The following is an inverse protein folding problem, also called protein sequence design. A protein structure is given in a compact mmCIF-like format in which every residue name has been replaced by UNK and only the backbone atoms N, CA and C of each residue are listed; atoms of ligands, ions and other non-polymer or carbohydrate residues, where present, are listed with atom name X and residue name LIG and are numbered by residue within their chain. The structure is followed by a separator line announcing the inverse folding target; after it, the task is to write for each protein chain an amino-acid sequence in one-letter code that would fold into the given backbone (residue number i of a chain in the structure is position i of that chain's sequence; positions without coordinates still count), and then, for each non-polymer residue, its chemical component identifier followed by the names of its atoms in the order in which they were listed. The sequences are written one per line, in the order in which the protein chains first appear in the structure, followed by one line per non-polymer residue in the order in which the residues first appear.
data_IF_942959609912
#
_entry.id   IF_942959609912
#
_cell.length_a   1.000
_cell.length_b   1.000
_cell.length_c   1.000
_cell.angle_alpha   90.00
_cell.angle_beta   90.00
_cell.angle_gamma   90.00
#
_symmetry.space_group_name_H-M   'P 1'
#
loop_
_entity.id
_entity.type
_entity.pdbx_description
1 polymer ?
#
# COMPACT_ATOMS: atom_id res chain seq x y z
N UNK A 1 -21.91 3.85 5.45
CA UNK A 1 -21.80 3.77 7.02
C UNK A 1 -23.12 3.14 8.17
N UNK A 2 -21.70 2.28 8.78
CA UNK A 2 -22.73 2.30 10.21
C UNK A 2 -21.67 3.42 11.16
N UNK A 3 -22.64 3.70 12.49
CA UNK A 3 -22.08 4.47 13.04
C UNK A 3 -20.68 4.14 13.70
N UNK A 4 -19.99 3.34 13.29
CA UNK A 4 -18.61 3.00 13.96
C UNK A 4 -17.43 2.73 12.63
N UNK A 5 -17.78 2.09 11.28
CA UNK A 5 -16.98 1.47 10.09
C UNK A 5 -17.57 2.84 9.12
N UNK A 6 -16.40 2.64 8.49
CA UNK A 6 -16.73 3.05 6.45
C UNK A 6 -16.54 1.81 5.77
N UNK A 7 -17.61 1.69 5.02
CA UNK A 7 -17.73 0.21 4.47
C UNK A 7 -17.09 0.77 2.44
N UNK A 8 -16.37 0.32 2.10
CA UNK A 8 -15.81 0.87 1.41
C UNK A 8 -15.77 -0.50 0.17
N UNK A 9 -16.22 -0.32 -1.07
CA UNK A 9 -16.57 -1.03 -2.07
C UNK A 9 -15.59 -1.27 -3.09
N UNK A 10 -15.24 -1.82 -4.29
CA UNK A 10 -14.00 -1.47 -5.18
C UNK A 10 -14.02 -2.79 -6.36
N UNK A 11 -13.65 -1.97 -7.09
CA UNK A 11 -12.76 -2.86 -8.33
C UNK A 11 -11.56 -3.08 -8.27
N UNK A 12 -11.33 -2.46 -7.85
CA UNK A 12 -9.29 -2.31 -7.41
C UNK A 12 -9.23 -1.56 -9.13
N UNK A 13 -9.38 -1.05 -10.17
CA UNK A 13 -9.19 -0.82 -10.92
C UNK A 13 -8.25 0.43 -10.99
N UNK A 14 -7.33 1.23 -10.90
CA UNK A 14 -6.06 2.25 -10.57
C UNK A 14 -7.04 3.24 -11.78
N UNK A 15 -7.20 4.76 -11.10
CA UNK A 15 -8.07 6.17 -12.01
C UNK A 15 -6.59 6.30 -12.86
N UNK A 16 -5.27 6.10 -12.65
CA UNK A 16 -4.77 6.36 -14.02
C UNK A 16 -3.93 5.20 -14.39
N UNK A 17 -2.90 5.60 -15.34
CA UNK A 17 -2.35 4.29 -16.58
C UNK A 17 -1.48 4.15 -15.16
N UNK A 18 -1.27 2.45 -15.73
CA UNK A 18 -0.14 1.55 -15.05
C UNK A 18 0.02 0.63 -16.28
N UNK A 19 1.87 0.69 -15.60
CA UNK A 19 2.31 -0.66 -16.11
C UNK A 19 2.38 -1.70 -15.35
N UNK A 20 2.20 -2.94 -15.74
CA UNK A 20 2.13 -4.41 -15.30
C UNK A 20 3.67 -4.90 -15.52
N UNK A 21 4.85 -4.87 -14.15
CA UNK A 21 5.59 -6.19 -14.70
C UNK A 21 5.51 -7.26 -15.14
N UNK A 22 4.12 -7.64 -15.22
CA UNK A 22 3.90 -8.98 -15.31
C UNK A 22 2.64 -8.60 -16.82
N UNK A 23 2.99 -9.71 -17.63
CA UNK A 23 1.88 -9.21 -19.27
C UNK A 23 0.33 -9.30 -18.93
N UNK A 24 -0.49 -9.57 -17.76
CA UNK A 24 -1.55 -9.58 -17.33
C UNK A 24 -2.25 -8.01 -17.04
N UNK A 25 -3.04 -8.07 -18.12
CA UNK A 25 -4.13 -7.21 -17.77
C UNK A 25 -4.32 -7.02 -16.39
N UNK A 26 -4.99 -5.39 -16.06
CA UNK A 26 -5.85 -5.53 -14.95
C UNK A 26 -7.33 -5.75 -15.24
N UNK A 27 -7.75 -6.75 -14.32
CA UNK A 27 -8.81 -7.29 -14.22
C UNK A 27 -9.77 -6.90 -13.47
N UNK A 28 -11.11 -6.07 -13.34
CA UNK A 28 -12.16 -6.17 -12.56
C UNK A 28 -12.17 -7.24 -11.20
N UNK A 29 -11.65 -6.76 -9.67
CA UNK A 29 -12.30 -7.16 -8.76
C UNK A 29 -13.37 -7.10 -8.02
N UNK A 30 -13.87 -7.70 -7.24
CA UNK A 30 -15.36 -7.45 -6.52
C UNK A 30 -14.91 -7.66 -5.00
N UNK A 31 -14.57 -6.23 -4.57
CA UNK A 31 -13.58 -6.18 -2.99
C UNK A 31 -14.40 -5.12 -2.34
N UNK A 32 -14.74 -5.58 -0.87
CA UNK A 32 -15.41 -4.95 0.15
C UNK A 32 -14.33 -5.08 1.14
N UNK A 33 -14.30 -4.00 2.37
CA UNK A 33 -13.52 -3.45 3.32
C UNK A 33 -14.72 -3.49 3.80
N UNK A 34 -14.42 -3.59 5.57
CA UNK A 34 -14.74 -2.60 6.76
C UNK A 34 -13.86 -2.05 7.52
N UNK A 35 -13.74 -0.88 7.29
CA UNK A 35 -12.84 -0.18 8.46
C UNK A 35 -13.52 0.21 9.21
N UNK A 36 -12.79 0.28 10.69
CA UNK A 36 -12.76 1.34 11.91
C UNK A 36 -13.14 2.83 11.68
N UNK A 37 -14.21 3.40 12.37
CA UNK A 37 -13.73 4.78 12.15
C UNK A 37 -12.78 5.56 13.29
N UNK A 38 -12.38 4.73 14.60
CA UNK A 38 -12.19 4.84 15.75
C UNK A 38 -11.36 4.10 16.10
N UNK A 39 -9.68 4.22 15.15
CA UNK A 39 -8.95 3.00 15.78
C UNK A 39 -8.52 3.36 17.06
N UNK A 40 -7.66 2.18 17.58
CA UNK A 40 -7.77 2.29 18.78
C UNK A 40 -6.11 1.71 18.94
N UNK A 41 -5.21 2.07 19.69
CA UNK A 41 -3.49 2.03 19.57
C UNK A 41 -3.58 0.70 20.13
N UNK A 42 -3.40 -0.32 20.37
CA UNK A 42 -2.96 -1.07 20.82
C UNK A 42 -1.50 -0.94 21.89
N UNK A 43 -2.23 -1.10 22.85
CA UNK A 43 -1.37 -0.75 24.03
C UNK A 43 -1.07 -1.99 25.33
N UNK A 44 -1.55 -3.43 24.76
CA UNK A 44 -1.25 -4.19 25.67
C UNK A 44 0.22 -4.57 25.84
N UNK A 45 0.99 -4.03 25.23
CA UNK A 45 2.93 -4.18 25.55
C UNK A 45 3.01 -5.98 24.61
N UNK A 46 4.44 -5.95 23.82
CA UNK A 46 4.83 -6.75 23.58
C UNK A 46 4.34 -7.70 22.81
N UNK A 47 4.42 -7.35 21.79
CA UNK A 47 3.64 -8.89 20.43
C UNK A 47 4.34 -10.39 20.85
N UNK A 48 3.04 -11.22 20.89
CA UNK A 48 3.98 -12.42 20.89
C UNK A 48 2.82 -13.44 19.99
N UNK A 49 3.19 -14.53 19.88
CA UNK A 49 2.55 -15.37 19.47
C UNK A 49 1.07 -15.80 19.99
N UNK A 50 0.67 -15.30 20.86
CA UNK A 50 -0.78 -15.20 22.02
C UNK A 50 -1.83 -13.82 21.15
N UNK A 51 -0.95 -12.72 20.42
CA UNK A 51 -1.91 -11.29 20.36
C UNK A 51 -1.60 -11.50 19.12
N UNK A 52 -0.39 -12.15 18.59
CA UNK A 52 0.33 -11.57 17.11
C UNK A 52 0.99 -13.18 16.61
N UNK A 53 0.18 -13.31 15.52
CA UNK A 53 0.52 -15.02 15.09
C UNK A 53 1.32 -14.71 14.69
N UNK A 54 2.76 -15.09 14.57
CA UNK A 54 3.98 -15.20 13.65
C UNK A 54 3.48 -15.97 12.50
N UNK A 55 4.21 -15.12 11.46
CA UNK A 55 4.54 -15.70 9.93
C UNK A 55 5.92 -15.67 10.42
N UNK A 56 6.31 -17.62 9.80
CA UNK A 56 7.90 -17.36 9.66
C UNK A 56 8.33 -17.42 11.38
N UNK A 57 8.48 -17.17 12.45
CA UNK A 57 8.93 -17.09 13.53
C UNK A 57 9.17 -15.98 14.18
N UNK A 58 9.03 -14.82 13.27
CA UNK A 58 8.69 -12.95 13.56
C UNK A 58 7.21 -13.13 14.36
N UNK A 59 7.35 -12.27 15.27
CA UNK A 59 5.84 -11.35 15.66
C UNK A 59 5.59 -10.52 14.87
N UNK A 60 4.60 -11.05 13.47
CA UNK A 60 3.94 -9.88 12.78
C UNK A 60 2.70 -9.61 13.15
N UNK A 61 2.15 -8.25 13.20
CA UNK A 61 0.83 -8.05 13.51
C UNK A 61 -0.23 -7.94 12.22
N UNK A 62 0.68 -8.02 11.10
CA UNK A 62 -0.23 -8.10 10.16
C UNK A 62 0.01 -8.71 9.04
N UNK A 63 -0.65 -9.63 7.91
CA UNK A 63 -0.89 -10.50 7.32
C UNK A 63 0.77 -10.40 6.63
N UNK A 64 1.33 -11.81 6.39
CA UNK A 64 2.81 -12.05 5.66
C UNK A 64 2.36 -11.38 4.05
N UNK A 65 0.95 -11.85 4.01
CA UNK A 65 0.61 -11.46 2.40
C UNK A 65 -0.52 -10.70 2.53
N UNK A 66 -0.96 -9.92 1.01
CA UNK A 66 -1.74 -9.75 0.67
C UNK A 66 -2.78 -8.18 1.16
N UNK A 67 -3.32 -7.81 0.86
CA UNK A 67 -3.58 -6.47 1.45
C UNK A 67 -3.61 -5.67 2.46
N UNK A 68 -3.14 -5.05 3.33
CA UNK A 68 -3.15 -4.42 4.52
C UNK A 68 -3.83 -3.25 4.38
N UNK A 69 -4.13 -2.28 3.32
CA UNK A 69 -4.79 -1.35 3.30
C UNK A 69 -5.78 -1.33 1.97
N UNK A 70 -6.41 0.07 2.30
CA UNK A 70 -6.94 0.39 0.60
C UNK A 70 -6.76 1.98 0.34
N UNK A 71 -6.32 2.08 -1.11
CA UNK A 71 -6.00 3.20 -1.34
C UNK A 71 -7.24 4.23 -1.74
N UNK A 72 -7.02 5.46 -1.78
CA UNK A 72 -8.19 6.43 -2.26
C UNK A 72 -8.62 6.24 -3.09
N UNK A 73 -8.17 5.71 -3.91
CA UNK A 73 -8.82 5.27 -5.41
C UNK A 73 -9.37 3.84 -5.55
N UNK A 74 -9.07 3.52 -4.07
CA UNK A 74 -9.99 1.76 -3.98
C UNK A 74 -9.16 0.59 -4.88
N UNK A 75 -7.90 0.99 -5.44
CA UNK A 75 -7.05 -0.28 -5.41
C UNK A 75 -6.18 -0.66 -4.32
N UNK A 76 -6.33 -2.17 -3.74
CA UNK A 76 -5.45 -2.75 -2.69
C UNK A 76 -4.28 -1.78 -2.35
N UNK A 77 -3.52 -1.80 -1.27
CA UNK A 77 -2.57 -1.44 -0.66
C UNK A 77 -1.91 -2.84 0.15
N UNK A 78 -1.04 -3.62 -0.71
CA UNK A 78 -0.21 -4.83 0.10
C UNK A 78 0.82 -4.34 1.17
N UNK A 79 1.38 -5.37 1.90
CA UNK A 79 2.63 -5.25 2.57
C UNK A 79 3.73 -5.37 1.45
N UNK A 80 5.17 -5.34 1.84
CA UNK A 80 6.05 -5.66 1.29
C UNK A 80 6.46 -7.14 0.42
N UNK A 81 5.71 -7.77 1.84
CA UNK A 81 6.04 -9.09 0.86
C UNK A 81 5.11 -9.81 0.53
N UNK A 82 5.50 -10.31 -1.29
CA UNK A 82 4.52 -10.88 -1.93
C UNK A 82 5.18 -13.03 -1.75
N UNK A 83 4.12 -13.63 -2.63
CA UNK A 83 4.38 -14.72 -2.76
C UNK A 83 5.27 -15.41 -3.82
N UNK A 84 5.83 -16.61 -3.90
CA UNK A 84 6.90 -16.95 -2.80
C UNK A 84 8.04 -16.29 -2.60
N UNK A 85 8.50 -15.48 -1.21
CA UNK A 85 9.81 -15.16 -1.57
C UNK A 85 10.05 -13.72 -2.31
N UNK A 86 9.12 -13.23 -2.65
CA UNK A 86 9.23 -12.18 -2.90
C UNK A 86 8.93 -10.88 -2.28
N UNK A 87 9.47 -9.73 -2.34
CA UNK A 87 9.71 -8.47 -1.61
C UNK A 87 9.67 -7.02 -2.31
N UNK A 88 8.89 -6.06 -1.85
CA UNK A 88 8.97 -5.03 -3.06
C UNK A 88 10.03 -3.93 -2.09
N UNK A 89 10.93 -4.29 -1.35
CA UNK A 89 11.85 -3.67 -0.61
C UNK A 89 13.41 -4.13 -0.49
N UNK A 90 13.40 -6.01 -1.24
CA UNK A 90 14.43 -6.12 -1.16
C UNK A 90 15.30 -5.20 -2.54
N UNK A 91 16.62 -5.35 -2.29
CA UNK A 91 17.06 -4.66 -3.51
C UNK A 91 17.88 -5.69 -4.26
N UNK A 92 18.04 -6.77 -3.31
CA UNK A 92 18.98 -7.87 -4.31
C UNK A 92 18.10 -9.23 -3.75
N UNK A 93 19.07 -10.08 -4.84
CA UNK A 93 18.87 -11.51 -4.08
C UNK A 93 19.31 -12.31 -2.86
N UNK A 94 18.82 -13.01 -1.80
CA UNK A 94 18.73 -13.07 -0.52
C UNK A 94 19.41 -11.79 0.25
N UNK A 95 17.96 -10.91 0.54
CA UNK A 95 18.43 -9.71 0.82
C UNK A 95 18.61 -9.98 2.45
N UNK A 96 19.34 -8.78 3.32
CA UNK A 96 19.53 -9.47 4.29
C UNK A 96 19.55 -11.07 4.93
N UNK A 97 20.04 -11.71 3.79
CA UNK A 97 20.73 -13.13 4.27
C UNK A 97 19.59 -14.04 4.50
N UNK A 98 18.13 -13.49 3.86
CA UNK A 98 16.75 -14.39 4.22
C UNK A 98 16.58 -14.75 2.65
N UNK A 99 15.77 -15.33 2.61
CA UNK A 99 15.25 -16.09 1.27
C UNK A 99 14.09 -15.00 1.45
N UNK A 100 14.57 -13.75 0.65
CA UNK A 100 14.04 -12.90 -0.14
C UNK A 100 14.83 -12.29 -1.45
N UNK A 101 13.93 -11.90 -2.50
CA UNK A 101 14.04 -11.84 -3.56
C UNK A 101 13.27 -10.26 -4.20
N UNK A 102 13.93 -9.52 -5.13
CA UNK A 102 13.04 -8.41 -5.77
C UNK A 102 11.82 -8.73 -6.64
N UNK A 103 10.86 -7.97 -6.64
CA UNK A 103 9.49 -8.73 -7.01
C UNK A 103 9.64 -7.04 -8.17
N UNK A 104 9.42 -7.36 -9.44
CA UNK A 104 8.99 -5.91 -10.69
C UNK A 104 7.65 -5.67 -10.01
N UNK A 105 7.86 -4.49 -10.05
CA UNK A 105 6.64 -3.38 -10.00
C UNK A 105 6.98 -2.55 -11.28
N UNK A 106 6.07 -2.24 -11.60
CA UNK A 106 5.81 -1.27 -12.21
C UNK A 106 5.81 0.61 -11.71
N UNK A 107 5.45 1.19 -12.58
CA UNK A 107 4.68 2.89 -11.65
C UNK A 107 4.39 2.97 -10.92
N UNK A 108 4.90 3.41 -9.45
CA UNK A 108 3.87 3.92 -8.57
C UNK A 108 4.44 2.63 -7.48
N UNK A 109 4.80 1.69 -7.64
CA UNK A 109 5.34 0.51 -6.86
C UNK A 109 3.78 -0.66 -6.54
N UNK A 110 3.66 -0.54 -8.40
CA UNK A 110 2.20 -1.68 -8.17
C UNK A 110 2.49 -2.40 -8.88
N UNK A 111 1.90 -3.73 -9.15
CA UNK A 111 1.75 -4.88 -9.76
C UNK A 111 0.31 -5.26 -10.01
N UNK A 112 -0.04 -6.10 -11.37
CA UNK A 112 -0.96 -6.94 -11.12
C UNK A 112 -0.22 -8.23 -10.46
N UNK A 113 -1.17 -8.78 -10.12
CA UNK A 113 -0.94 -10.30 -9.70
C UNK A 113 -1.72 -10.91 -9.70
N UNK A 114 -1.99 -12.39 -9.06
CA UNK A 114 -3.38 -13.09 -8.96
C UNK A 114 -4.31 -12.24 -8.53
N UNK A 115 -4.53 -11.66 -7.25
CA UNK A 115 -5.59 -11.09 -6.51
C UNK A 115 -5.51 -9.25 -7.25
N UNK A 116 -5.52 -9.12 -8.48
CA UNK A 116 -5.65 -7.63 -9.11
C UNK A 116 -5.08 -7.04 -9.31
N UNK A 117 -4.83 -5.48 -9.35
CA UNK A 117 -3.57 -4.43 -9.36
C UNK A 117 -3.47 -4.47 -7.65
N UNK A 118 -2.26 -4.09 -7.11
CA UNK A 118 -2.66 -3.25 -6.16
C UNK A 118 -1.09 -2.32 -5.89
N UNK A 119 -0.78 -1.85 -4.58
CA UNK A 119 0.18 -0.93 -4.32
C UNK A 119 0.64 -1.84 -3.35
N UNK A 120 2.38 -1.59 -3.76
CA UNK A 120 3.21 -2.17 -2.47
C UNK A 120 3.62 -0.88 -2.08
N UNK A 121 4.09 0.14 -2.65
CA UNK A 121 4.93 1.63 -2.22
C UNK A 121 3.84 2.44 -3.15
N UNK A 122 4.52 3.83 -2.54
CA UNK A 122 3.94 4.95 -3.72
C UNK A 122 2.69 4.99 -4.24
N UNK A 123 1.54 4.52 -3.59
CA UNK A 123 0.18 4.99 -3.53
C UNK A 123 -0.33 6.67 -4.18
N UNK A 124 0.78 7.32 -4.03
CA UNK A 124 0.33 9.01 -4.36
C UNK A 124 0.40 9.43 -5.45
N UNK A 125 0.79 8.37 -6.54
CA UNK A 125 0.26 8.73 -7.90
C UNK A 125 -0.68 8.70 -8.77
N UNK A 126 -1.78 8.11 -7.31
CA UNK A 126 -3.18 8.14 -7.70
C UNK A 126 -3.83 9.19 -7.92
N UNK A 127 -3.23 10.62 -7.49
CA UNK A 127 -2.92 12.14 -6.78
C UNK A 127 -2.64 12.95 -7.84
N UNK A 128 -1.30 12.07 -8.87
CA UNK A 128 -0.95 12.62 -9.92
C UNK A 128 -1.34 12.89 -11.32
N UNK A 129 -1.48 14.50 -12.25
CA UNK A 129 -1.83 14.43 -13.23
C UNK A 129 -1.05 15.25 -14.11
N UNK A 130 -0.77 14.34 -15.10
CA UNK A 130 0.36 14.57 -16.37
C UNK A 130 0.02 16.10 -16.39
N UNK A 131 0.18 17.35 -16.45
CA UNK A 131 0.60 18.18 -16.83
C UNK A 131 0.69 17.83 -18.91
N UNK A 132 0.87 17.25 -18.99
CA UNK A 132 0.83 16.97 -20.70
C UNK A 132 0.08 16.20 -21.17
N UNK A 133 -0.86 15.45 -20.64
CA UNK A 133 -2.26 14.34 -20.45
C UNK A 133 -1.38 12.95 -21.15
N UNK A 134 0.08 12.60 -21.03
CA UNK A 134 0.18 11.70 -21.86
C UNK A 134 0.45 10.43 -20.55
N UNK A 135 1.12 9.57 -20.10
CA UNK A 135 1.03 8.67 -19.06
C UNK A 135 1.67 8.94 -18.10
N UNK A 136 1.37 7.81 -16.93
CA UNK A 136 2.09 7.63 -15.64
C UNK A 136 3.85 7.34 -16.05
N UNK A 137 4.02 6.83 -17.36
CA UNK A 137 5.65 6.83 -17.29
C UNK A 137 6.43 8.38 -17.05
N UNK A 138 6.11 9.53 -16.79
CA UNK A 138 6.31 10.84 -16.11
C UNK A 138 6.32 10.95 -15.22
N UNK A 139 5.47 10.33 -14.26
CA UNK A 139 5.62 10.41 -12.68
C UNK A 139 6.90 10.00 -12.25
N UNK A 140 7.38 11.17 -11.41
CA UNK A 140 8.45 11.18 -10.73
C UNK A 140 7.56 11.93 -9.20
N UNK A 141 8.13 11.15 -7.80
CA UNK A 141 7.95 11.76 -6.53
C UNK A 141 8.51 12.84 -6.73
N UNK A 142 9.52 13.41 -6.89
CA UNK A 142 10.07 14.23 -6.73
C UNK A 142 9.30 15.62 -7.13
N UNK A 143 8.36 15.34 -8.37
CA UNK A 143 7.06 16.53 -8.63
C UNK A 143 6.28 16.43 -7.38
N UNK A 144 6.18 16.16 -6.36
CA UNK A 144 5.13 16.37 -5.50
C UNK A 144 5.77 17.36 -4.72
N UNK A 145 4.61 18.67 -3.86
CA UNK A 145 5.22 19.41 -3.27
C UNK A 145 5.46 19.50 -2.34
N UNK A 146 6.92 19.57 -1.92
CA UNK A 146 7.49 19.08 -0.64
C UNK A 146 7.59 19.79 0.29
N UNK A 147 6.75 20.92 0.10
CA UNK A 147 6.73 22.08 1.19
C UNK A 147 5.24 22.11 1.73
N UNK A 148 4.33 21.08 1.51
CA UNK A 148 2.90 20.76 2.19
C UNK A 148 2.78 19.43 2.88
N UNK A 149 2.29 19.44 3.75
CA UNK A 149 1.93 17.85 4.49
C UNK A 149 0.86 17.33 2.99
N UNK A 150 1.44 15.81 2.77
CA UNK A 150 0.66 15.35 2.20
C UNK A 150 -0.72 14.66 2.25
N UNK A 151 -1.49 14.13 1.35
CA UNK A 151 -2.39 14.08 1.12
C UNK A 151 -2.87 12.51 2.32
N UNK A 152 -3.90 12.24 2.24
CA UNK A 152 -4.40 10.57 2.40
C UNK A 152 -4.36 9.95 1.44
N UNK A 153 -3.48 9.21 1.23
CA UNK A 153 -3.34 8.34 0.52
C UNK A 153 -3.74 7.01 0.30
N UNK A 154 -4.49 6.41 1.39
CA UNK A 154 -5.44 5.46 1.52
C UNK A 154 -5.48 5.34 3.29
N UNK A 155 -6.59 3.88 3.64
CA UNK A 155 -6.46 3.59 4.96
C UNK A 155 -6.09 2.29 5.36
N UNK A 156 -5.40 1.84 6.31
CA UNK A 156 -5.10 0.74 6.78
C UNK A 156 -6.37 0.03 7.11
N UNK A 157 -6.74 -1.12 7.51
CA UNK A 157 -7.62 -1.67 7.39
C UNK A 157 -7.66 -1.83 8.85
N UNK A 158 -7.08 -1.88 10.23
CA UNK A 158 -7.08 -1.51 11.40
C UNK A 158 -7.46 0.07 11.47
N UNK A 159 -7.68 0.72 10.82
CA UNK A 159 -8.21 2.27 10.95
C UNK A 159 -7.94 3.37 11.00
N UNK A 160 -6.85 3.34 10.50
CA UNK A 160 -5.48 4.53 10.62
C UNK A 160 -5.22 4.82 8.99
N UNK A 161 -5.15 6.23 8.64
CA UNK A 161 -5.39 7.00 7.67
C UNK A 161 -3.41 6.98 7.57
N UNK A 162 -3.17 6.55 5.86
CA UNK A 162 -2.22 6.44 5.40
C UNK A 162 -2.07 7.30 4.60
N UNK A 163 -0.72 8.55 5.17
CA UNK A 163 -0.47 9.52 4.39
C UNK A 163 0.47 9.78 3.44
N UNK A 164 1.08 10.49 2.12
CA UNK A 164 2.12 10.38 1.61
C UNK A 164 3.64 11.14 2.31
N UNK A 165 3.94 10.55 1.48
CA UNK A 165 5.60 10.97 1.96
C UNK A 165 5.90 11.87 2.92
N UNK A 166 5.51 13.33 3.05
CA UNK A 166 5.76 14.50 3.43
C UNK A 166 4.81 14.87 4.36
N UNK A 167 5.27 15.01 5.88
CA UNK A 167 4.38 14.87 6.75
C UNK A 167 5.17 16.18 8.22
N UNK A 168 4.16 16.84 9.12
CA UNK A 168 4.99 17.66 9.98
C UNK A 168 6.05 16.90 10.46
N UNK A 169 7.07 17.67 10.82
CA UNK A 169 7.79 17.27 12.27
C UNK A 169 7.86 18.17 13.28
N UNK A 170 7.91 17.90 14.64
CA UNK A 170 7.37 18.40 15.95
C UNK A 170 8.00 19.97 15.85
N UNK A 171 8.25 20.83 15.08
CA UNK A 171 8.27 21.95 14.89
C UNK A 171 6.96 22.46 13.47
N UNK A 172 6.66 21.47 13.60
CA UNK A 172 5.07 22.19 12.58
C UNK A 172 5.62 22.63 10.99
N UNK A 173 6.64 21.91 10.35
CA UNK A 173 7.44 22.44 8.93
C UNK A 173 7.59 20.46 8.50
N UNK A 174 7.16 20.86 7.34
CA UNK A 174 7.00 19.21 6.41
C UNK A 174 8.30 19.41 5.65
#
# INVERSE_FOLDING_TARGET
TNSNNMLVTSNAIPNHNWLSAYAANADEQNMDWTIPLNPTEDTSGGHNSANCPAANGAYECAPDRGAVAVAVNGVPIFGPEEGPGGDAVALEFLYFDEDRQPIDLGYCGAHNGPGGVHYHYDAMCQFWDDPNGETIVNYDYTDLDSTQHSPIIGWAFDGYPIYGMYGWNDNGQV
#
